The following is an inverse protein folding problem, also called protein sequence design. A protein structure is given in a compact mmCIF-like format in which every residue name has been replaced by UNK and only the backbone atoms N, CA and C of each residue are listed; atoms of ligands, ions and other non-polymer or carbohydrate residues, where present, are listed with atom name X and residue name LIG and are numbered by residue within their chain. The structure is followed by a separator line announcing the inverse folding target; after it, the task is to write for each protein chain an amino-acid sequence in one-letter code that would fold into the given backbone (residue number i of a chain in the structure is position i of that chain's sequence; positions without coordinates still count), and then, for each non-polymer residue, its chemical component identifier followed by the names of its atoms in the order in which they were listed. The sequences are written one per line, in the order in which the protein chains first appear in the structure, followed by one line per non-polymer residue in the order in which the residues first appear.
data_IF_461414275594
#
_entry.id   IF_461414275594
#
_cell.length_a   1.000
_cell.length_b   1.000
_cell.length_c   1.000
_cell.angle_alpha   90.00
_cell.angle_beta   90.00
_cell.angle_gamma   90.00
#
_symmetry.space_group_name_H-M   'P 1'
#
loop_
_entity.id
_entity.type
_entity.pdbx_description
1 polymer ?
#
# COMPACT_ATOMS: atom_id res chain seq x y z
N UNK A 1 6.10 -6.43 -9.20
CA UNK A 1 5.47 -5.76 -8.11
C UNK A 1 4.99 -6.73 -6.52
N UNK A 2 5.64 -6.12 -5.75
CA UNK A 2 5.66 -7.04 -4.70
C UNK A 2 4.33 -6.53 -3.50
N UNK A 3 4.09 -7.38 -2.34
CA UNK A 3 2.79 -6.79 -1.92
C UNK A 3 3.56 -7.27 0.01
N UNK A 4 4.07 -6.63 0.87
CA UNK A 4 4.28 -6.90 1.84
C UNK A 4 3.31 -6.93 2.84
N UNK A 5 3.26 -7.95 3.83
CA UNK A 5 2.24 -7.88 5.13
C UNK A 5 2.99 -7.92 6.46
N UNK A 6 3.10 -7.50 7.21
CA UNK A 6 3.06 -7.16 8.39
C UNK A 6 2.62 -7.04 9.45
N UNK A 7 2.14 -6.79 10.71
CA UNK A 7 1.17 -6.73 11.28
C UNK A 7 1.11 -5.28 11.94
N UNK A 8 2.00 -4.69 12.02
CA UNK A 8 2.41 -2.97 12.43
C UNK A 8 2.61 -2.08 11.10
N UNK A 9 2.77 -3.32 9.96
CA UNK A 9 2.64 -2.23 8.93
C UNK A 9 4.49 -2.11 8.51
N UNK A 10 4.39 -1.19 7.75
CA UNK A 10 6.06 -0.60 7.23
C UNK A 10 6.59 0.13 8.49
N UNK A 11 7.43 0.38 8.62
CA UNK A 11 8.37 0.97 9.39
C UNK A 11 8.87 2.15 8.74
N UNK A 12 9.24 3.62 8.85
CA UNK A 12 9.60 4.74 7.98
C UNK A 12 10.88 4.69 7.18
N UNK A 13 11.77 3.45 7.53
CA UNK A 13 13.17 3.10 6.71
C UNK A 13 12.65 2.26 5.88
N UNK A 14 11.70 1.26 6.45
CA UNK A 14 11.16 0.39 5.21
C UNK A 14 10.73 1.13 4.08
N UNK A 15 9.59 2.32 4.39
CA UNK A 15 8.41 2.99 3.51
C UNK A 15 9.80 3.94 2.97
N UNK A 16 10.39 4.43 3.45
CA UNK A 16 11.74 4.95 2.73
C UNK A 16 12.49 4.21 1.31
N UNK A 17 13.00 3.05 1.96
CA UNK A 17 13.61 2.35 0.80
C UNK A 17 12.19 1.88 -0.42
N UNK A 18 10.80 1.78 0.19
CA UNK A 18 10.05 0.73 -0.89
C UNK A 18 9.93 2.49 -1.60
N UNK A 19 9.78 3.37 -1.49
CA UNK A 19 10.07 4.49 -2.20
C UNK A 19 10.60 4.93 -3.17
N UNK A 20 12.38 4.40 -2.58
CA UNK A 20 13.58 4.81 -3.27
C UNK A 20 13.53 3.31 -4.48
N UNK A 21 13.27 1.87 -4.04
CA UNK A 21 13.24 0.89 -4.68
C UNK A 21 12.05 1.43 -6.35
N UNK A 22 11.50 1.92 -6.30
CA UNK A 22 10.07 2.68 -7.02
C UNK A 22 10.37 3.99 -7.90
N UNK A 23 11.46 4.65 -7.43
CA UNK A 23 11.85 5.54 -7.96
C UNK A 23 13.02 5.34 -8.95
N UNK A 24 13.91 4.60 -8.57
CA UNK A 24 15.44 4.15 -8.97
C UNK A 24 15.29 2.81 -10.18
N UNK A 25 13.86 2.29 -9.77
CA UNK A 25 13.69 0.82 -10.62
C UNK A 25 12.58 0.58 -10.74
N UNK A 26 11.67 1.05 -10.59
CA UNK A 26 10.05 1.03 -11.17
C UNK A 26 9.36 0.21 -10.40
N UNK A 27 10.10 -0.72 -9.25
CA UNK A 27 9.72 -1.62 -8.81
C UNK A 27 8.39 -1.12 -7.43
N UNK A 28 7.48 -1.27 -7.55
CA UNK A 28 6.36 -1.16 -6.59
C UNK A 28 6.13 -2.24 -6.00
N UNK A 29 6.07 -1.85 -4.35
CA UNK A 29 5.89 -2.41 -3.20
C UNK A 29 5.13 -1.87 -2.23
N UNK A 30 3.92 -2.62 -2.20
CA UNK A 30 2.57 -1.78 -1.15
C UNK A 30 3.04 -2.71 0.39
N UNK A 31 3.18 -2.01 0.98
CA UNK A 31 3.18 -2.47 2.66
C UNK A 31 1.60 -2.55 3.22
N UNK A 32 1.30 -3.48 3.28
CA UNK A 32 -0.09 -3.76 4.23
C UNK A 32 -0.11 -4.43 5.59
N UNK A 33 -0.41 -3.37 6.44
CA UNK A 33 -0.96 -3.81 7.94
C UNK A 33 -1.80 -4.43 8.17
N UNK A 34 -2.09 -5.56 9.41
CA UNK A 34 -3.12 -5.59 10.02
C UNK A 34 -4.56 -5.41 9.91
N UNK A 35 -4.18 -3.90 10.03
CA UNK A 35 -5.20 -2.59 9.75
C UNK A 35 -6.25 -2.98 8.62
N UNK A 36 -5.52 -2.76 7.45
CA UNK A 36 -5.62 -3.02 5.79
C UNK A 36 -6.51 -3.90 5.60
N UNK A 37 -5.65 -5.54 5.99
CA UNK A 37 -6.32 -6.29 6.14
C UNK A 37 -7.55 -6.49 6.23
N UNK A 38 -7.98 -5.95 7.63
CA UNK A 38 -9.39 -6.36 8.07
C UNK A 38 -10.00 -4.94 7.25
N UNK A 39 -9.66 -4.06 6.59
CA UNK A 39 -10.52 -3.10 6.16
C UNK A 39 -10.57 -3.74 4.55
N UNK A 40 -9.77 -4.35 4.28
CA UNK A 40 -10.42 -5.23 3.05
C UNK A 40 -11.22 -6.10 3.14
N UNK A 41 -11.12 -7.08 4.52
CA UNK A 41 -12.10 -8.10 4.66
C UNK A 41 -13.31 -7.70 4.54
N UNK A 42 -13.68 -6.34 5.68
CA UNK A 42 -14.97 -5.38 5.44
C UNK A 42 -15.50 -4.81 4.50
N UNK A 43 -14.34 -3.84 3.58
CA UNK A 43 -14.70 -3.62 1.89
C UNK A 43 -15.36 -5.38 1.51
N UNK A 44 -14.67 -6.40 1.02
CA UNK A 44 -15.65 -7.71 0.73
C UNK A 44 -16.46 -8.17 1.28
N UNK A 45 -16.50 -8.31 2.74
CA UNK A 45 -18.21 -8.99 3.17
C UNK A 45 -19.17 -7.97 2.86
N UNK A 46 -19.09 -6.84 2.75
CA UNK A 46 -20.37 -5.92 2.83
C UNK A 46 -20.72 -5.22 1.84
N UNK A 47 -19.77 -5.57 0.86
CA UNK A 47 -19.74 -5.00 -0.46
C UNK A 47 -19.96 -3.18 -0.88
N UNK A 48 -19.56 -2.70 0.07
CA UNK A 48 -19.41 -1.44 0.17
C UNK A 48 -18.71 -0.39 -0.65
N UNK A 49 -17.34 -1.06 -1.01
CA UNK A 49 -16.60 -0.31 -2.32
C UNK A 49 -16.25 -1.75 -3.52
N UNK A 50 -15.62 -1.62 -4.42
CA UNK A 50 -14.47 -1.98 -5.01
C UNK A 50 -13.77 -2.32 -3.92
N UNK A 51 -12.50 -3.51 -3.71
CA UNK A 51 -11.42 -3.72 -3.47
C UNK A 51 -10.32 -2.79 -4.09
N UNK A 52 -10.51 -2.63 -5.81
CA UNK A 52 -9.55 -2.06 -6.40
C UNK A 52 -9.74 -0.38 -5.93
N UNK A 53 -10.89 -0.23 -5.42
CA UNK A 53 -10.16 1.33 -4.95
C UNK A 53 -9.65 1.91 -3.98
N UNK A 54 -9.58 0.76 -2.81
CA UNK A 54 -9.04 0.68 -1.68
C UNK A 54 -7.33 0.89 -2.34
N UNK A 55 -6.79 -0.22 -3.37
CA UNK A 55 -5.61 -0.22 -3.63
C UNK A 55 -5.25 1.04 -4.30
N UNK A 56 -6.23 1.31 -5.53
CA UNK A 56 -6.21 2.95 -6.05
C UNK A 56 -5.64 4.10 -5.06
N UNK A 57 -6.30 4.59 -4.17
CA UNK A 57 -5.86 5.06 -2.99
C UNK A 57 -4.68 5.26 -2.48
N UNK A 58 -4.38 3.94 -2.35
CA UNK A 58 -2.92 3.38 -1.86
C UNK A 58 -1.80 4.00 -2.94
N UNK A 59 -2.02 3.60 -3.93
CA UNK A 59 -1.15 3.77 -5.30
C UNK A 59 -1.21 5.67 -5.52
N UNK A 60 -2.16 6.40 -5.39
CA UNK A 60 -1.94 7.98 -5.40
C UNK A 60 -1.38 8.43 -4.53
N UNK A 61 -1.33 7.56 -3.38
CA UNK A 61 -0.55 8.56 -2.16
C UNK A 61 0.38 8.12 -2.08
N UNK A 62 0.61 6.96 -2.67
CA UNK A 62 2.47 6.22 -2.97
C UNK A 62 3.02 7.77 -4.08
N UNK A 63 2.00 7.96 -5.07
CA UNK A 63 2.61 8.87 -6.58
C UNK A 63 2.71 10.10 -5.84
N UNK A 64 1.51 10.81 -5.27
CA UNK A 64 1.74 12.28 -4.74
C UNK A 64 3.35 12.48 -3.95
N UNK A 65 3.22 11.31 -3.45
CA UNK A 65 4.98 11.10 -2.38
C UNK A 65 5.47 11.22 -3.16
N UNK A 66 5.40 10.74 -4.39
CA UNK A 66 7.15 10.51 -5.39
C UNK A 66 7.62 11.50 -5.89
N UNK A 67 6.58 12.90 -6.44
CA UNK A 67 6.70 13.60 -7.05
C UNK A 67 7.75 15.13 -6.20
N UNK A 68 7.77 14.68 -5.18
CA UNK A 68 8.64 15.94 -4.38
C UNK A 68 10.06 14.88 -3.83
#
# INVERSE_FOLDING_TARGET
MAIIVSREGASRNALSATKGCLRENGKLILCLSDKDLNELIRIKEKDEQPTAEFFEAMLDDILIHLEK
#
